data_IF_845182815666
#
_entry.id   IF_845182815666
#
_cell.length_a   1.000
_cell.length_b   1.000
_cell.length_c   1.000
_cell.angle_alpha   90.00
_cell.angle_beta   90.00
_cell.angle_gamma   90.00
#
_symmetry.space_group_name_H-M   'P 1'
#
loop_
_entity.id
_entity.type
_entity.pdbx_description
1 polymer ?
#
# COMPACT_ATOMS: atom_id res chain seq x y z
N UNK A 1 8.92 38.14 20.93
CA UNK A 1 9.07 37.72 19.64
C UNK A 1 8.22 36.73 19.00
N UNK A 2 7.57 37.42 18.16
CA UNK A 2 6.64 37.23 17.14
C UNK A 2 7.77 36.16 16.28
N UNK A 3 7.51 34.95 16.11
CA UNK A 3 8.11 34.24 14.81
C UNK A 3 6.87 34.59 13.51
N UNK A 4 7.52 35.43 12.61
CA UNK A 4 6.97 35.96 11.61
C UNK A 4 7.00 34.75 10.57
N UNK A 5 6.41 33.39 11.00
CA UNK A 5 6.29 31.94 9.89
C UNK A 5 5.88 32.73 8.48
N UNK A 6 6.76 33.37 7.87
CA UNK A 6 6.28 33.31 6.31
C UNK A 6 5.30 32.17 6.12
N UNK A 7 4.52 32.75 5.33
CA UNK A 7 3.35 31.35 4.69
C UNK A 7 4.38 30.59 3.58
N UNK A 8 3.87 29.11 3.82
CA UNK A 8 4.88 28.13 3.07
C UNK A 8 4.41 28.47 1.24
N UNK A 9 4.95 27.71 0.64
CA UNK A 9 5.04 28.52 -0.34
C UNK A 9 4.08 27.48 -1.14
N UNK A 10 3.01 27.85 -2.71
CA UNK A 10 2.24 27.25 -2.65
C UNK A 10 2.62 26.34 -3.40
N UNK A 11 2.27 24.71 -2.82
CA UNK A 11 2.33 23.40 -3.73
C UNK A 11 2.01 23.32 -5.34
N UNK A 12 3.36 23.00 -5.47
CA UNK A 12 3.78 23.28 -7.50
C UNK A 12 2.88 22.33 -7.78
N UNK A 13 1.66 23.05 -8.94
CA UNK A 13 0.89 22.02 -9.81
C UNK A 13 1.90 21.16 -10.68
N UNK A 14 1.06 19.93 -10.64
CA UNK A 14 1.69 18.87 -11.51
C UNK A 14 2.17 19.20 -13.14
N UNK A 15 1.47 19.89 -13.32
CA UNK A 15 1.90 20.87 -14.88
C UNK A 15 3.00 21.32 -15.03
N UNK A 16 3.42 22.14 -13.83
CA UNK A 16 5.16 22.89 -13.47
C UNK A 16 5.88 21.73 -13.57
N UNK A 17 5.73 20.55 -12.71
CA UNK A 17 6.38 20.00 -12.33
C UNK A 17 6.67 18.56 -13.80
N UNK A 18 5.43 18.60 -14.58
CA UNK A 18 6.00 17.74 -16.02
C UNK A 18 4.58 16.67 -16.03
N UNK A 19 3.95 16.61 -16.82
CA UNK A 19 2.96 15.45 -17.10
C UNK A 19 3.55 14.14 -17.83
N UNK A 20 5.12 13.96 -18.31
CA UNK A 20 5.46 12.91 -18.34
C UNK A 20 5.16 12.01 -16.81
N UNK A 21 4.94 12.30 -15.87
CA UNK A 21 4.82 11.31 -14.41
C UNK A 21 3.89 10.90 -14.82
N UNK A 22 2.98 11.37 -15.37
CA UNK A 22 1.31 10.19 -15.32
C UNK A 22 1.61 9.03 -16.65
N UNK A 23 2.60 9.03 -17.47
CA UNK A 23 2.61 7.80 -18.07
C UNK A 23 3.38 6.94 -18.14
N UNK A 24 2.29 5.55 -17.82
CA UNK A 24 2.66 4.22 -17.50
C UNK A 24 2.84 3.61 -19.35
N UNK A 25 3.76 3.70 -19.34
CA UNK A 25 3.88 2.39 -20.76
C UNK A 25 3.75 0.93 -20.58
N UNK A 26 3.08 0.57 -21.40
CA UNK A 26 2.39 -0.88 -21.63
C UNK A 26 3.84 -1.91 -21.04
N UNK A 27 4.99 -2.00 -20.97
CA UNK A 27 5.71 -2.68 -20.22
C UNK A 27 6.08 -2.24 -18.38
N UNK A 28 6.03 -0.86 -18.14
CA UNK A 28 6.26 -0.47 -16.69
C UNK A 28 4.46 -0.96 -16.28
N UNK A 29 3.79 -1.08 -16.80
CA UNK A 29 2.32 -1.71 -16.48
C UNK A 29 2.00 -3.59 -16.48
N UNK A 30 2.81 -4.05 -17.17
CA UNK A 30 2.90 -5.64 -17.14
C UNK A 30 3.85 -5.60 -15.92
N UNK A 31 5.01 -4.95 -16.02
CA UNK A 31 5.79 -5.70 -15.07
C UNK A 31 5.12 -5.11 -13.65
N UNK A 32 4.88 -4.19 -13.31
CA UNK A 32 3.93 -4.00 -11.93
C UNK A 32 2.86 -4.67 -11.63
N UNK A 33 1.90 -5.49 -13.05
CA UNK A 33 0.76 -6.43 -12.57
C UNK A 33 1.60 -8.02 -12.36
N UNK A 34 2.83 -8.24 -12.90
CA UNK A 34 3.44 -9.47 -12.93
C UNK A 34 3.71 -9.57 -11.88
N UNK A 35 4.71 -8.68 -11.05
CA UNK A 35 5.78 -9.01 -9.29
C UNK A 35 5.15 -9.85 -8.94
N UNK A 36 4.10 -9.24 -8.31
CA UNK A 36 3.51 -10.25 -7.41
C UNK A 36 3.28 -11.67 -7.51
N UNK A 37 2.90 -12.05 -9.06
CA UNK A 37 2.87 -13.40 -9.19
C UNK A 37 3.98 -14.21 -9.71
N UNK A 38 4.77 -13.53 -9.92
CA UNK A 38 6.32 -13.91 -10.11
C UNK A 38 6.46 -14.77 -8.79
N UNK A 39 6.34 -13.53 -7.53
CA UNK A 39 6.92 -14.04 -6.24
C UNK A 39 6.45 -15.34 -5.40
N UNK A 40 4.67 -15.64 -6.41
CA UNK A 40 4.56 -16.80 -6.03
C UNK A 40 5.29 -18.17 -7.10
N UNK A 41 4.87 -17.84 -7.65
CA UNK A 41 5.86 -18.65 -8.51
C UNK A 41 7.06 -18.98 -7.81
N UNK A 42 8.10 -17.82 -7.63
CA UNK A 42 9.14 -18.31 -6.80
C UNK A 42 9.62 -18.68 -6.02
N UNK A 43 7.96 -18.22 -4.80
CA UNK A 43 7.85 -19.22 -3.85
C UNK A 43 7.58 -20.93 -4.05
N UNK A 44 6.45 -21.12 -5.03
CA UNK A 44 6.20 -22.90 -5.25
C UNK A 44 7.68 -23.19 -5.76
N UNK A 45 8.77 -22.85 -6.82
CA UNK A 45 9.50 -23.03 -6.90
C UNK A 45 10.81 -23.62 -5.80
N UNK A 46 10.92 -22.22 -4.73
CA UNK A 46 11.28 -22.57 -3.72
C UNK A 46 11.13 -23.52 -2.90
N UNK A 47 9.72 -24.04 -2.28
CA UNK A 47 9.18 -25.11 -1.35
C UNK A 47 9.73 -26.42 -2.41
N UNK A 48 9.27 -26.42 -3.55
CA UNK A 48 9.77 -27.56 -4.62
C UNK A 48 11.44 -28.25 -4.10
N UNK A 49 11.93 -27.05 -4.16
CA UNK A 49 13.32 -27.09 -4.09
C UNK A 49 13.91 -27.37 -2.48
N UNK A 50 13.12 -27.16 -1.73
CA UNK A 50 12.92 -27.87 0.29
C UNK A 50 13.68 -26.60 0.29
N UNK A 51 14.14 -25.35 -0.23
CA UNK A 51 14.28 -24.14 0.63
C UNK A 51 13.73 -23.50 1.08
N UNK A 52 12.94 -24.16 2.52
CA UNK A 52 12.02 -23.70 3.37
C UNK A 52 12.41 -21.70 3.65
N UNK A 53 13.61 -22.01 4.29
CA UNK A 53 14.55 -21.33 4.72
C UNK A 53 13.94 -19.81 4.46
N UNK A 54 14.34 -19.69 3.25
CA UNK A 54 14.02 -18.49 1.93
C UNK A 54 12.66 -18.13 1.94
N UNK A 55 11.53 -18.84 1.98
CA UNK A 55 10.15 -18.48 1.69
C UNK A 55 9.96 -16.97 2.71
N UNK A 56 10.07 -16.74 3.86
CA UNK A 56 9.58 -15.26 4.38
C UNK A 56 9.62 -14.37 3.73
N UNK A 57 11.36 -14.43 3.52
CA UNK A 57 11.90 -13.58 2.77
C UNK A 57 11.50 -12.76 0.75
N UNK A 58 10.47 -14.28 0.45
CA UNK A 58 9.73 -14.03 -0.54
C UNK A 58 8.83 -13.51 -0.70
N UNK A 59 7.94 -14.29 0.80
CA UNK A 59 6.69 -13.70 1.25
C UNK A 59 6.52 -11.99 1.58
N UNK A 60 8.07 -11.64 2.10
CA UNK A 60 7.78 -10.36 2.53
C UNK A 60 8.10 -9.26 0.90
N UNK A 61 8.82 -9.69 0.32
CA UNK A 61 8.87 -9.21 -1.60
C UNK A 61 7.11 -9.58 -2.10
N UNK A 62 6.45 -10.38 -1.92
CA UNK A 62 5.79 -10.45 -2.22
C UNK A 62 4.41 -9.67 -1.52
N UNK A 63 4.44 -9.84 -0.86
CA UNK A 63 3.49 -8.58 0.51
C UNK A 63 3.91 -6.71 -0.46
N UNK A 64 5.36 -6.59 -0.20
CA UNK A 64 5.67 -5.24 -1.24
C UNK A 64 4.77 -5.43 -2.28
N UNK A 65 5.57 -5.99 -3.07
CA UNK A 65 5.06 -5.97 -4.62
C UNK A 65 3.58 -5.55 -4.71
N UNK A 66 2.43 -6.42 -3.90
CA UNK A 66 1.15 -5.97 -3.51
C UNK A 66 0.86 -4.86 -3.29
N UNK A 67 1.46 -4.62 -1.85
CA UNK A 67 0.93 -3.19 -1.90
C UNK A 67 0.91 -2.28 -2.40
N UNK A 68 2.84 -1.91 -3.23
CA UNK A 68 3.17 -0.75 -4.40
C UNK A 68 2.34 -0.93 -5.75
N UNK A 69 1.77 -1.91 -6.16
CA UNK A 69 0.68 -2.45 -7.35
C UNK A 69 -0.55 -1.94 -7.27
N UNK A 70 -1.03 -2.34 -5.91
CA UNK A 70 -2.27 -2.27 -5.42
C UNK A 70 -2.43 -1.01 -5.47
N UNK A 71 -1.66 0.20 -4.78
CA UNK A 71 -1.60 1.34 -4.10
C UNK A 71 -1.86 2.04 -5.97
N UNK A 72 -0.67 1.33 -6.91
CA UNK A 72 -1.15 2.38 -8.32
C UNK A 72 -2.28 2.06 -8.99
N UNK A 73 -2.72 0.62 -8.71
CA UNK A 73 -4.55 0.37 -9.16
C UNK A 73 -5.55 1.28 -8.63
N UNK A 74 -5.49 1.29 -7.29
CA UNK A 74 -6.05 2.24 -6.64
C UNK A 74 -6.15 4.09 -7.21
N UNK A 75 -5.26 4.23 -7.65
CA UNK A 75 -4.82 6.06 -7.90
C UNK A 75 -4.92 6.01 -9.42
N UNK A 76 -4.75 4.83 -10.10
CA UNK A 76 -5.15 4.95 -11.67
C UNK A 76 -3.74 5.01 -12.02
N UNK A 77 -3.12 5.53 -11.41
CA UNK A 77 -1.35 5.94 -12.16
C UNK A 77 -0.49 4.72 -12.87
N UNK A 78 -1.16 3.28 -13.03
CA UNK A 78 -1.12 2.35 -14.15
C UNK A 78 -2.09 2.30 -15.79
N UNK A 79 -2.84 2.99 -15.53
CA UNK A 79 -3.85 3.39 -16.67
C UNK A 79 -4.79 2.28 -16.92
N UNK A 80 -5.27 1.68 -15.88
CA UNK A 80 -6.12 0.52 -16.46
C UNK A 80 -7.82 1.02 -16.56
N UNK A 81 -8.33 0.57 -16.92
CA UNK A 81 -10.03 0.45 -17.45
C UNK A 81 -10.21 0.35 -15.87
N UNK A 82 -11.59 0.88 -15.91
CA UNK A 82 -12.44 0.60 -14.20
C UNK A 82 -13.15 -1.12 -14.22
N UNK A 83 -12.84 -1.78 -15.36
CA UNK A 83 -13.60 -3.31 -15.03
C UNK A 83 -12.12 -3.94 -14.96
N UNK A 84 -10.73 -3.45 -15.45
CA UNK A 84 -9.75 -4.14 -15.37
C UNK A 84 -9.22 -3.94 -14.16
N UNK A 85 -9.57 -2.72 -13.70
CA UNK A 85 -8.97 -1.69 -11.78
C UNK A 85 -9.58 -2.99 -10.52
N UNK A 86 -11.29 -3.18 -11.23
CA UNK A 86 -11.85 -4.41 -10.69
C UNK A 86 -11.06 -5.61 -10.76
N UNK A 87 -11.06 -6.03 -11.34
CA UNK A 87 -10.27 -7.38 -11.71
C UNK A 87 -8.77 -7.56 -10.99
N UNK A 88 -7.70 -6.33 -11.01
CA UNK A 88 -6.96 -6.48 -10.54
C UNK A 88 -6.76 -6.39 -8.87
N UNK A 89 -7.63 -5.71 -8.40
CA UNK A 89 -7.96 -5.86 -6.84
C UNK A 89 -8.72 -6.82 -6.63
N UNK A 90 -8.88 -7.21 -6.93
CA UNK A 90 -9.91 -8.94 -6.69
C UNK A 90 -8.58 -9.61 -6.62
N UNK A 91 -7.47 -9.88 -8.17
CA UNK A 91 -6.56 -11.01 -7.75
C UNK A 91 -5.55 -10.51 -7.09
N UNK A 92 -4.72 -9.29 -6.75
CA UNK A 92 -3.66 -8.38 -6.02
C UNK A 92 -4.26 -9.16 -4.65
N UNK A 93 -5.86 -9.00 -4.26
CA UNK A 93 -6.44 -8.82 -2.67
C UNK A 93 -6.16 -10.69 -2.80
N UNK A 94 -6.41 -11.52 -3.50
CA UNK A 94 -6.24 -13.11 -3.14
C UNK A 94 -4.82 -13.55 -3.03
N UNK A 95 -3.54 -12.92 -3.57
CA UNK A 95 -2.54 -13.05 -3.37
C UNK A 95 -1.77 -13.13 -2.27
N UNK A 96 -2.50 -11.85 -0.96
CA UNK A 96 -2.61 -11.44 0.30
C UNK A 96 -3.48 -12.28 1.55
N UNK A 97 -4.51 -12.51 0.80
CA UNK A 97 -5.77 -12.78 1.59
C UNK A 97 -6.50 -11.65 1.75
N UNK A 98 -6.02 -10.48 1.75
CA UNK A 98 -6.41 -9.12 1.73
C UNK A 98 -7.76 -8.44 1.07
N UNK A 99 -8.55 -7.51 1.40
CA UNK A 99 -9.75 -7.17 0.10
C UNK A 99 -8.51 -5.94 -0.47
N UNK A 100 -8.64 -6.05 -1.95
CA UNK A 100 -8.22 -4.91 -2.93
C UNK A 100 -9.55 -3.51 -2.37
N UNK A 101 -10.63 -4.23 -2.75
CA UNK A 101 -11.72 -3.22 -2.46
C UNK A 101 -12.13 -2.52 -1.70
N UNK A 102 -11.51 -3.39 -0.14
CA UNK A 102 -11.74 -2.68 0.83
C UNK A 102 -10.57 -1.92 1.10
N UNK A 103 -9.47 -2.08 0.62
CA UNK A 103 -8.12 -1.55 0.87
C UNK A 103 -8.75 0.11 -0.09
N UNK A 104 -9.24 0.09 -1.28
CA UNK A 104 -9.71 1.09 -2.12
C UNK A 104 -10.21 2.07 -1.68
N UNK A 105 -11.51 1.58 -0.70
CA UNK A 105 -12.36 2.74 0.11
C UNK A 105 -11.80 3.27 0.98
N UNK A 106 -11.34 2.36 1.85
CA UNK A 106 -10.37 3.25 2.92
C UNK A 106 -9.49 4.23 3.03
N UNK A 107 -8.31 3.45 2.00
CA UNK A 107 -7.13 4.28 0.89
C UNK A 107 -7.76 5.73 0.51
N UNK A 108 -8.88 5.95 -0.44
CA UNK A 108 -9.11 7.06 -1.02
C UNK A 108 -10.18 7.85 0.34
N UNK A 109 -10.28 6.92 1.18
CA UNK A 109 -11.07 8.03 2.66
C UNK A 109 -9.69 8.53 2.91
N UNK A 110 -9.07 7.74 3.44
CA UNK A 110 -7.79 8.18 4.23
C UNK A 110 -6.98 9.35 3.35
N UNK A 111 -7.07 9.46 2.19
CA UNK A 111 -6.17 10.51 1.39
C UNK A 111 -7.43 12.32 1.39
N UNK A 112 -8.74 11.71 1.60
CA UNK A 112 -9.67 12.35 1.69
C UNK A 112 -10.11 13.29 2.77
N UNK A 113 -9.53 12.69 4.14
CA UNK A 113 -9.95 13.26 5.29
C UNK A 113 -8.46 13.19 6.65
N UNK A 114 -7.83 12.57 6.34
CA UNK A 114 -6.81 12.43 7.16
C UNK A 114 -6.20 13.59 7.41
N UNK A 115 -5.73 14.12 8.63
CA UNK A 115 -6.09 13.31 10.13
C UNK A 115 -7.01 13.41 10.81
N UNK A 116 -8.60 13.29 10.28
CA UNK A 116 -9.52 13.41 10.60
C UNK A 116 -10.02 12.02 10.98
N UNK A 117 -10.82 12.09 12.15
CA UNK A 117 -11.58 11.31 12.81
C UNK A 117 -12.32 10.09 12.05
N UNK A 118 -13.05 10.14 10.30
CA UNK A 118 -13.02 9.19 9.63
C UNK A 118 -11.95 8.58 8.65
N UNK A 119 -11.15 7.84 9.43
CA UNK A 119 -10.52 7.67 8.44
C UNK A 119 -10.09 6.15 9.19
N UNK A 120 -10.78 4.75 8.75
CA UNK A 120 -9.87 4.02 9.70
C UNK A 120 -8.76 3.31 9.40
N UNK A 121 -8.08 4.05 8.50
CA UNK A 121 -6.74 3.39 7.92
C UNK A 121 -5.61 4.09 8.38
N UNK A 122 -5.64 5.40 8.40
CA UNK A 122 -4.60 6.12 8.83
C UNK A 122 -4.66 6.19 11.13
N UNK A 123 -6.11 5.47 11.40
CA UNK A 123 -6.55 5.40 12.98
C UNK A 123 -5.09 4.76 13.43
N UNK A 124 -4.24 4.27 12.76
CA UNK A 124 -2.80 3.32 13.48
C UNK A 124 -1.46 4.52 13.74
N UNK A 125 -1.75 5.66 13.09
CA UNK A 125 -0.94 7.16 12.93
C UNK A 125 -0.88 7.32 14.11
N UNK A 126 -2.33 7.15 14.77
CA UNK A 126 -2.60 7.95 16.22
C UNK A 126 -1.88 7.12 17.56
N UNK A 127 -1.60 6.02 17.30
CA UNK A 127 -1.24 5.15 17.96
C UNK A 127 0.01 5.25 18.40
N UNK A 128 0.78 4.49 19.78
CA UNK A 128 2.07 4.43 20.23
C UNK A 128 2.64 3.34 19.37
N UNK A 129 4.17 3.18 19.09
CA UNK A 129 4.33 2.50 17.79
C UNK A 129 3.96 0.73 18.94
N UNK A 130 4.44 0.88 20.17
CA UNK A 130 3.50 -1.08 19.93
C UNK A 130 1.68 -1.16 20.57
N UNK A 131 1.02 0.07 20.54
CA UNK A 131 -0.12 -0.39 20.13
C UNK A 131 -0.79 -0.20 18.93
N UNK A 132 0.38 0.16 17.69
CA UNK A 132 0.39 -0.65 16.40
C UNK A 132 0.77 -1.73 16.17
N UNK A 133 1.63 -1.89 17.00
CA UNK A 133 2.07 -3.44 16.68
C UNK A 133 0.82 -4.58 17.27
N UNK A 134 0.50 -4.08 18.37
CA UNK A 134 -0.69 -4.99 18.71
C UNK A 134 -2.31 -5.20 18.11
N UNK A 135 -2.27 -3.75 17.39
CA UNK A 135 -3.85 -3.34 15.78
C UNK A 135 -3.09 -4.50 14.75
N UNK A 136 -1.95 -5.47 15.01
CA UNK A 136 -1.95 -6.04 13.58
C UNK A 136 -2.84 -6.93 13.21
N UNK A 137 -3.42 -7.75 13.99
CA UNK A 137 -4.51 -8.76 13.95
C UNK A 137 -5.74 -8.21 13.80
N UNK A 138 -6.24 -7.13 14.14
CA UNK A 138 -7.62 -6.46 13.71
C UNK A 138 -7.45 -5.44 12.80
N UNK A 139 -6.49 -5.22 12.39
CA UNK A 139 -6.42 -3.75 11.16
C UNK A 139 -6.97 -4.41 10.07
N UNK A 140 -7.10 -5.28 9.22
CA UNK A 140 -7.48 -5.69 8.20
C UNK A 140 -9.34 -6.36 8.52
N UNK A 141 -9.68 -6.88 9.34
CA UNK A 141 -10.73 -6.83 9.76
C UNK A 141 -11.78 -5.62 10.12
N UNK A 142 -10.96 -4.78 11.07
CA UNK A 142 -11.79 -3.30 10.92
C UNK A 142 -12.20 -2.55 9.60
N UNK A 143 -11.06 -2.26 8.69
CA UNK A 143 -10.87 -2.44 7.05
C UNK A 143 -12.20 -2.51 6.86
N UNK A 144 -12.15 -3.96 6.29
CA UNK A 144 -13.17 -4.75 5.95
C UNK A 144 -14.73 -4.75 6.30
N UNK A 145 -14.63 -4.74 7.58
CA UNK A 145 -16.19 -4.13 8.28
C UNK A 145 -16.58 -2.63 7.99
N UNK A 146 -15.59 -1.74 8.26
CA UNK A 146 -16.11 -0.47 7.88
C UNK A 146 -16.68 -0.44 6.32
N UNK A 147 -15.63 -0.82 5.51
CA UNK A 147 -16.18 -0.95 4.23
C UNK A 147 -17.80 -1.58 3.58
N UNK A 148 -17.64 -2.62 4.60
CA UNK A 148 -18.90 -3.19 3.94
C UNK A 148 -20.50 -2.19 4.87
N UNK A 149 -20.00 -1.42 5.90
CA UNK A 149 -20.89 -0.43 6.52
C UNK A 149 -20.97 0.22 5.30
N UNK A 150 -20.38 1.27 4.96
CA UNK A 150 -19.97 1.84 3.54
C UNK A 150 -20.76 1.99 2.40
N UNK A 151 -20.51 0.40 2.08
CA UNK A 151 -21.55 0.10 0.90
C UNK A 151 -22.93 -0.48 1.22
N UNK A 152 -23.67 -0.65 2.31
CA UNK A 152 -24.68 -1.18 2.17
C UNK A 152 -26.02 -0.58 1.40
N UNK A 153 -26.15 0.60 0.73
CA UNK A 153 -26.69 0.91 -0.64
C UNK A 153 -25.99 1.18 -2.06
N UNK A 154 -24.66 0.31 -2.18
CA UNK A 154 -23.54 0.15 -3.04
C UNK A 154 -23.79 -1.77 -3.51
N UNK A 155 -24.71 -2.03 -4.36
CA UNK A 155 -24.84 -3.81 -3.94
C UNK A 155 -23.65 -3.81 -5.07
N UNK A 156 -23.19 -2.90 -5.98
CA UNK A 156 -21.85 -3.51 -6.97
C UNK A 156 -20.79 -3.67 -5.93
N UNK A 157 -20.17 -2.61 -5.15
CA UNK A 157 -19.05 -2.73 -4.51
C UNK A 157 -19.46 -3.79 -3.26
N UNK A 158 -20.48 -3.88 -2.88
CA UNK A 158 -20.55 -5.48 -1.63
C UNK A 158 -20.54 -6.45 -2.46
N UNK A 159 -20.72 -6.64 -3.49
CA UNK A 159 -20.82 -8.03 -4.50
C UNK A 159 -18.90 -8.14 -4.40
N UNK A 160 -18.23 -7.69 -5.07
CA UNK A 160 -16.71 -7.62 -4.73
C UNK A 160 -16.20 -8.14 -3.20
N UNK A 161 -16.84 -7.36 -2.21
CA UNK A 161 -16.74 -7.60 -0.88
C UNK A 161 -16.64 -9.14 -0.68
N UNK A 162 -18.22 -9.30 -0.29
CA UNK A 162 -18.72 -10.74 -0.50
C UNK A 162 -17.65 -11.62 -1.30
N UNK A 163 -17.09 -11.29 -2.06
CA UNK A 163 -16.66 -12.39 -3.16
C UNK A 163 -15.24 -12.58 -3.04
N UNK A 164 -15.01 -11.99 -2.47
CA UNK A 164 -13.15 -11.71 -1.98
C UNK A 164 -13.17 -12.43 -0.59
N UNK A 165 -14.34 -12.24 0.69
CA UNK A 165 -14.52 -12.83 1.22
C UNK A 165 -14.44 -14.48 1.23
N UNK A 166 -15.62 -15.02 0.56
CA UNK A 166 -15.32 -16.49 0.05
C UNK A 166 -14.28 -16.84 -0.66
N UNK A 167 -13.37 -16.05 -1.21
CA UNK A 167 -12.29 -16.62 -1.84
C UNK A 167 -11.05 -17.07 -0.94
N UNK A 168 -11.14 -16.18 0.26
CA UNK A 168 -10.37 -16.13 1.35
C UNK A 168 -10.63 -17.50 2.22
N UNK A 169 -12.01 -17.46 2.69
CA UNK A 169 -12.04 -18.56 3.47
C UNK A 169 -12.22 -20.04 2.54
N UNK A 170 -11.99 -20.04 1.27
CA UNK A 170 -11.70 -21.26 0.06
C UNK A 170 -10.38 -21.44 0.55
N UNK A 171 -9.56 -20.66 0.38
CA UNK A 171 -8.51 -20.63 0.47
C UNK A 171 -7.62 -21.16 1.87
N UNK A 172 -7.79 -20.60 2.99
CA UNK A 172 -8.32 -21.20 4.38
C UNK A 172 -8.17 -22.49 4.77
N UNK A 173 -9.35 -22.97 3.93
CA UNK A 173 -10.24 -24.45 4.60
C UNK A 173 -9.37 -25.65 3.07
N UNK A 174 -8.71 -24.78 2.16
CA UNK A 174 -8.52 -25.86 1.01
C UNK A 174 -6.63 -25.68 1.76
N UNK A 175 -6.48 -25.08 2.41
CA UNK A 175 -5.22 -24.73 3.12
C UNK A 175 -4.72 -26.08 4.31
N UNK A 176 -5.54 -26.05 4.60
CA UNK A 176 -6.06 -26.92 5.77
C UNK A 176 -6.58 -28.19 6.22
N UNK A 177 -7.35 -28.86 4.62
CA UNK A 177 -7.94 -29.48 4.23
C UNK A 177 -6.84 -30.17 3.73
N UNK A 178 -5.59 -29.80 2.61
CA UNK A 178 -5.08 -30.24 2.18
C UNK A 178 -3.67 -30.46 2.47
N UNK A 179 -3.32 -30.05 4.18
CA UNK A 179 -2.07 -29.67 4.95
C UNK A 179 -1.43 -30.83 4.96
N UNK A 180 -1.98 -32.09 4.63
CA UNK A 180 -0.92 -33.49 4.59
C UNK A 180 -0.16 -33.57 3.31
N UNK A 181 -1.25 -33.50 2.31
CA UNK A 181 -0.77 -33.17 0.88
C UNK A 181 0.18 -31.95 -0.02
N UNK A 182 0.02 -31.17 0.51
CA UNK A 182 0.16 -30.06 0.33
C UNK A 182 0.49 -28.52 1.16
N UNK A 183 1.40 -28.64 2.06
CA UNK A 183 2.12 -28.57 3.18
C UNK A 183 2.07 -26.46 2.88
N UNK A 184 2.66 -26.74 1.84
CA UNK A 184 3.57 -25.53 1.25
C UNK A 184 2.27 -24.05 1.49
N UNK A 185 1.09 -24.67 1.09
CA UNK A 185 0.03 -23.52 0.69
C UNK A 185 -0.60 -23.45 2.31
N UNK A 186 -0.49 -24.35 3.46
CA UNK A 186 -0.79 -23.57 4.54
C UNK A 186 -0.04 -22.63 5.50
N UNK A 187 1.62 -23.35 5.07
CA UNK A 187 2.78 -22.40 5.23
C UNK A 187 2.61 -20.65 4.53
N UNK A 188 1.78 -20.56 3.46
CA UNK A 188 2.01 -19.55 2.68
C UNK A 188 0.82 -18.80 3.51
N UNK A 189 -0.46 -19.56 3.67
CA UNK A 189 -1.38 -18.56 3.96
C UNK A 189 -1.07 -18.40 5.57
N UNK A 190 -0.52 -18.62 6.00
CA UNK A 190 0.03 -18.20 8.19
C UNK A 190 1.27 -17.06 7.46
N UNK A 191 1.84 -17.26 6.63
CA UNK A 191 3.14 -16.36 6.66
C UNK A 191 2.33 -14.80 5.69
N UNK A 192 1.24 -15.20 5.02
CA UNK A 192 0.66 -13.97 4.32
C UNK A 192 -0.14 -13.12 5.50
N UNK A 193 -1.03 -14.32 6.25
CA UNK A 193 -1.65 -13.54 7.52
C UNK A 193 -0.88 -13.03 8.66
N UNK A 194 0.03 -13.49 8.99
CA UNK A 194 0.81 -13.16 10.06
C UNK A 194 2.03 -11.63 9.36
N UNK A 195 2.15 -11.91 8.02
CA UNK A 195 2.82 -10.89 7.30
C UNK A 195 1.90 -9.67 7.33
N UNK A 196 0.79 -9.90 6.94
CA UNK A 196 -0.35 -8.39 7.61
C UNK A 196 -0.62 -7.55 7.98
N UNK A 197 0.14 -8.42 9.95
CA UNK A 197 0.04 -7.96 10.92
C UNK A 197 1.05 -6.64 10.93
N UNK A 198 2.41 -6.58 10.05
CA UNK A 198 3.34 -5.43 10.11
C UNK A 198 2.77 -4.47 9.28
N UNK A 199 1.69 -4.20 8.34
CA UNK A 199 0.94 -3.58 7.53
C UNK A 199 0.99 -2.42 8.81
N UNK A 200 -0.28 -2.18 9.27
CA UNK A 200 -0.21 -0.76 10.28
C UNK A 200 0.76 0.02 10.38
N UNK A 201 1.80 -0.97 10.91
CA UNK A 201 2.95 -0.23 11.57
C UNK A 201 4.21 0.26 10.21
N UNK A 202 4.08 -0.51 9.33
CA UNK A 202 5.03 0.42 8.33
C UNK A 202 4.72 0.64 7.02
N UNK A 203 2.84 0.60 6.85
CA UNK A 203 2.35 1.48 5.90
C UNK A 203 1.58 2.95 6.42
N UNK A 204 1.31 2.98 7.74
CA UNK A 204 0.67 3.97 8.20
C UNK A 204 1.54 4.22 9.56
N UNK A 205 1.70 4.23 10.59
CA UNK A 205 1.88 4.41 11.90
C UNK A 205 4.00 5.03 11.81
N UNK A 206 4.42 4.20 10.87
CA UNK A 206 5.47 5.04 10.48
C UNK A 206 5.80 6.15 9.68
N UNK A 207 5.08 5.72 8.67
CA UNK A 207 4.85 7.47 7.55
C UNK A 207 4.28 8.22 8.07
N UNK A 208 2.99 8.23 9.28
CA UNK A 208 2.53 9.42 9.44
C UNK A 208 3.28 9.78 11.35
N UNK A 209 4.43 9.35 10.98
CA UNK A 209 4.39 9.18 12.64
C UNK A 209 4.86 10.91 12.75
N UNK A 210 4.35 11.36 14.23
CA UNK A 210 4.24 12.86 14.29
C UNK A 210 3.81 13.50 13.09
N UNK A 211 2.84 13.16 12.71
CA UNK A 211 2.20 14.20 11.58
C UNK A 211 1.39 15.75 12.01
N UNK A 212 1.74 16.76 11.29
CA UNK A 212 1.36 18.08 11.19
C UNK A 212 0.14 18.35 11.20
N UNK A 213 -0.44 19.38 10.69
CA UNK A 213 -1.42 19.89 10.12
C UNK A 213 -1.67 20.22 8.86
N UNK A 214 -0.61 20.10 8.02
CA UNK A 214 -0.61 20.61 6.80
C UNK A 214 -0.36 19.73 6.09
N UNK A 215 -0.59 19.71 4.34
CA UNK A 215 0.06 19.03 3.98
C UNK A 215 1.12 17.92 3.47
N UNK A 216 1.59 19.33 4.02
CA UNK A 216 3.44 18.93 3.75
C UNK A 216 3.86 18.07 5.36
N UNK A 217 3.40 18.48 6.49
CA UNK A 217 4.03 17.25 7.56
C UNK A 217 2.83 16.57 7.94
N UNK A 218 2.07 16.26 7.66
CA UNK A 218 1.00 14.77 7.68
C UNK A 218 1.75 13.61 7.35
N UNK A 219 2.46 13.44 6.82
CA UNK A 219 3.54 12.13 6.40
C UNK A 219 4.91 12.50 6.22
N UNK A 220 5.67 11.78 6.29
CA UNK A 220 7.15 11.66 5.85
C UNK A 220 7.96 10.97 4.97
N UNK A 221 9.05 11.81 4.35
CA UNK A 221 9.56 11.55 3.25
C UNK A 221 10.83 10.68 3.60
N UNK A 222 11.24 9.27 2.97
CA UNK A 222 12.02 8.75 3.19
C UNK A 222 13.10 8.90 1.95
N UNK A 223 14.70 9.60 1.68
CA UNK A 223 15.18 9.79 0.60
C UNK A 223 16.34 8.58 1.27
N UNK A 224 16.65 8.04 0.22
CA UNK A 224 17.93 7.18 0.24
C UNK A 224 17.80 6.19 -1.33
N UNK A 225 18.88 4.67 -1.16
CA UNK A 225 19.02 4.14 -2.33
C UNK A 225 18.52 2.95 -2.25
N UNK A 226 18.92 2.17 -1.33
CA UNK A 226 18.54 0.54 -0.48
C UNK A 226 17.01 0.86 0.27
N UNK A 227 16.46 1.17 0.81
CA UNK A 227 14.92 1.61 1.72
C UNK A 227 13.72 1.45 0.45
N UNK A 228 14.28 2.76 -0.23
CA UNK A 228 13.19 3.24 -1.33
C UNK A 228 13.13 1.91 -2.42
N UNK A 229 14.26 1.49 -3.04
CA UNK A 229 14.22 0.76 -3.83
C UNK A 229 13.48 -0.82 -3.23
N UNK A 230 13.74 -1.28 -1.98
CA UNK A 230 12.93 -2.35 -1.37
C UNK A 230 11.75 -2.26 -1.53
N UNK A 231 11.18 -0.90 -1.01
CA UNK A 231 9.70 -0.49 -0.79
C UNK A 231 9.08 -0.28 -1.86
N UNK A 232 9.88 -0.45 -3.62
CA UNK A 232 9.55 -0.09 -4.72
C UNK A 232 9.05 1.39 -4.56
N UNK A 233 9.73 2.33 -4.21
CA UNK A 233 9.61 3.96 -4.32
C UNK A 233 8.52 4.66 -3.15
N UNK A 234 7.69 3.06 -2.54
CA UNK A 234 6.65 3.62 -1.58
C UNK A 234 6.69 4.81 -0.66
N UNK A 235 8.40 4.59 0.06
CA UNK A 235 8.48 5.12 1.47
C UNK A 235 8.54 7.11 0.98
N UNK A 236 8.38 7.31 -0.59
CA UNK A 236 8.28 8.60 -0.88
C UNK A 236 6.94 8.59 -0.52
N UNK A 237 6.41 8.63 0.75
CA UNK A 237 4.86 8.48 0.92
C UNK A 237 4.17 9.89 1.11
N UNK A 238 4.90 10.77 1.50
CA UNK A 238 4.78 12.83 1.29
C UNK A 238 4.48 13.02 0.17
N UNK A 239 5.58 12.63 -1.24
CA UNK A 239 5.06 12.90 -2.07
C UNK A 239 3.52 12.12 -3.23
N UNK A 240 3.54 10.82 -2.64
CA UNK A 240 2.62 10.22 -2.63
C UNK A 240 0.95 10.99 -2.23
N UNK A 241 0.78 11.19 -1.46
CA UNK A 241 -0.15 12.26 -0.48
C UNK A 241 -0.05 13.43 -1.29
N UNK A 242 0.61 14.32 -1.52
CA UNK A 242 0.65 15.16 -2.92
C UNK A 242 0.60 15.03 -4.12
N UNK A 243 0.60 13.92 -4.62
CA UNK A 243 0.52 13.81 -6.27
C UNK A 243 -0.08 11.53 -6.12
N UNK A 244 -1.38 11.90 -5.36
CA UNK A 244 -1.59 9.98 -5.37
C UNK A 244 -1.55 9.28 -6.96
N UNK A 245 -2.22 10.47 -8.26
CA UNK A 245 -1.93 9.93 -9.67
C UNK A 245 -0.81 9.72 -9.93
N UNK A 246 0.49 9.94 -9.40
CA UNK A 246 1.70 9.69 -9.72
C UNK A 246 1.95 8.10 -9.78
N UNK A 247 2.39 7.09 -10.66
CA UNK A 247 2.69 5.76 -10.28
C UNK A 247 4.29 5.79 -9.52
N UNK A 248 4.30 4.48 -8.85
CA UNK A 248 5.12 3.84 -7.86
C UNK A 248 6.66 4.27 -8.27
N UNK A 249 6.89 3.57 -9.63
CA UNK A 249 7.74 3.91 -10.57
C UNK A 249 8.12 4.99 -11.54
N UNK A 250 7.67 6.35 -10.97
CA UNK A 250 8.07 7.68 -11.06
C UNK A 250 8.01 8.33 -9.96
N UNK A 251 7.85 7.83 -8.64
CA UNK A 251 8.13 8.62 -7.57
C UNK A 251 9.67 9.18 -7.25
N UNK A 252 10.28 8.44 -7.56
CA UNK A 252 11.47 8.84 -7.76
C UNK A 252 12.02 10.16 -8.31
N UNK A 253 11.55 10.41 -9.46
CA UNK A 253 11.57 11.06 -10.76
C UNK A 253 10.66 12.09 -9.91
N UNK A 254 9.59 12.35 -9.36
CA UNK A 254 8.65 13.13 -9.37
C UNK A 254 9.09 14.15 -7.88
N UNK A 255 10.18 13.05 -6.99
CA UNK A 255 10.99 13.50 -5.61
C UNK A 255 12.07 14.25 -5.68
N UNK A 256 12.93 14.36 -7.41
CA UNK A 256 14.06 15.12 -7.81
C UNK A 256 13.14 16.50 -8.16
N UNK A 257 12.25 16.71 -9.05
CA UNK A 257 11.44 17.60 -9.28
C UNK A 257 10.59 18.84 -8.35
N UNK A 258 10.26 18.35 -7.06
CA UNK A 258 10.40 18.78 -5.64
C UNK A 258 11.17 19.32 -4.56
N UNK A 259 11.95 18.33 -4.98
CA UNK A 259 13.70 18.87 -4.10
C UNK A 259 13.73 20.62 -4.13
N UNK A 260 13.87 21.48 -4.95
CA UNK A 260 13.74 22.84 -5.12
C UNK A 260 12.32 23.09 -3.80
N UNK A 261 11.64 23.01 -3.98
CA UNK A 261 10.31 23.52 -3.02
C UNK A 261 10.04 22.79 -1.74
N UNK A 262 10.94 21.75 -1.11
CA UNK A 262 10.83 20.93 -0.20
C UNK A 262 11.78 21.72 0.32
N UNK A 263 12.82 22.04 0.00
CA UNK A 263 13.99 22.99 0.80
C UNK A 263 13.67 24.33 1.39
N UNK A 264 12.81 25.31 -0.09
CA UNK A 264 11.85 26.28 0.44
C UNK A 264 10.72 26.34 1.63
N UNK A 265 10.69 25.18 1.50
CA UNK A 265 9.26 25.22 2.37
C UNK A 265 9.27 24.14 3.76
N UNK A 266 11.14 24.05 3.89
CA UNK A 266 11.52 23.28 4.79
C UNK A 266 11.20 22.04 5.63
N UNK A 267 10.52 21.64 4.50
CA UNK A 267 10.00 20.24 4.56
C UNK A 267 11.58 19.03 5.14
N UNK A 268 11.14 18.25 6.18
CA UNK A 268 12.21 17.00 7.05
C UNK A 268 12.76 15.57 6.23
N UNK A 269 13.56 15.60 5.66
CA UNK A 269 13.82 14.57 5.25
C UNK A 269 14.60 13.65 5.80
N UNK A 270 14.11 12.63 5.62
CA UNK A 270 14.89 11.25 6.72
C UNK A 270 15.73 10.39 5.70
N UNK A 271 16.84 10.49 5.97
CA UNK A 271 17.58 9.85 5.42
C UNK A 271 17.89 8.44 5.38
N UNK A 272 18.45 7.32 4.94
CA UNK A 272 18.33 6.08 5.15
C UNK A 272 19.10 5.93 3.96
N UNK A 273 19.88 4.43 3.87
CA UNK A 273 20.67 4.07 3.45
C UNK A 273 20.00 3.67 1.85
#
# INVERSE_FOLDING_TARGET
>A
METHTLPSPPIPRLEDLGLDLLTTSARQRAVALARPLIGVLVYAIAVQFGLWYVTPLIVFWIFVAVVTVTHDVVHGGIGLSARQTDLWLFLLGAVLLESGHAYRLTHHQHHRVFPGPDDPEGDPARLTFWGSVLQGPFFLPKLWLWSLRRTRDRQAQRRWLIAEAGVHIAVIAASLLLWKTAPALLAYVVMVVCGSWVYPLLTVHLPHRDYGETPLTQTRTLRGRIIPAIFLELTYHLEHHLYPQVPSHHLARLVQRLDPFFREAGVEVWRVP
#
